data_IF_489004202638
#
_entry.id   IF_489004202638
#
_cell.length_a   1.000
_cell.length_b   1.000
_cell.length_c   1.000
_cell.angle_alpha   90.00
_cell.angle_beta   90.00
_cell.angle_gamma   90.00
#
_symmetry.space_group_name_H-M   'P 1'
#
loop_
_entity.id
_entity.type
_entity.pdbx_description
1 polymer ?
#
# COMPACT_ATOMS: atom_id res chain seq x y z
N UNK A 1 23.73 5.85 -16.82
CA UNK A 1 22.55 6.30 -16.39
C UNK A 1 21.66 4.96 -16.58
N UNK A 2 20.59 4.41 -15.82
CA UNK A 2 20.16 3.23 -16.71
C UNK A 2 19.30 3.36 -17.41
N UNK A 3 19.42 2.68 -18.09
CA UNK A 3 18.29 2.52 -19.52
C UNK A 3 17.09 1.62 -19.35
N UNK A 4 16.49 1.46 -18.28
CA UNK A 4 15.33 0.94 -17.89
C UNK A 4 14.81 2.30 -17.70
N UNK A 5 12.89 1.65 -18.05
CA UNK A 5 11.89 2.59 -17.90
C UNK A 5 11.94 3.58 -16.60
N UNK A 6 11.90 4.51 -16.47
CA UNK A 6 11.35 5.21 -15.29
C UNK A 6 10.34 4.52 -14.42
N UNK A 7 10.36 4.64 -12.65
CA UNK A 7 9.26 4.25 -12.08
C UNK A 7 8.28 5.45 -12.62
N UNK A 8 6.80 4.72 -12.16
CA UNK A 8 5.76 5.36 -12.68
C UNK A 8 5.47 6.95 -11.54
N UNK A 9 5.18 7.79 -12.45
CA UNK A 9 5.45 9.38 -11.91
C UNK A 9 6.36 9.28 -11.11
N UNK A 10 7.62 9.02 -11.01
CA UNK A 10 8.89 9.34 -10.23
C UNK A 10 10.47 9.38 -11.31
N UNK A 11 11.31 9.72 -10.84
CA UNK A 11 12.69 9.50 -11.25
C UNK A 11 12.99 8.11 -10.80
N UNK A 12 12.79 8.49 -9.35
CA UNK A 12 13.49 7.15 -8.62
C UNK A 12 12.23 6.44 -7.73
N UNK A 13 12.76 5.18 -7.36
CA UNK A 13 11.70 4.20 -6.73
C UNK A 13 11.74 5.08 -5.22
N UNK A 14 10.62 4.96 -4.72
CA UNK A 14 10.63 5.82 -3.45
C UNK A 14 9.81 4.61 -2.55
N UNK A 15 10.87 4.02 -1.98
CA UNK A 15 10.42 2.57 -0.68
C UNK A 15 10.17 3.53 0.33
N UNK A 16 9.18 3.27 1.15
CA UNK A 16 8.49 3.91 2.46
C UNK A 16 9.47 2.74 4.24
N UNK A 17 9.80 1.86 3.47
CA UNK A 17 10.52 1.03 4.65
C UNK A 17 11.75 1.57 5.18
N UNK A 18 11.81 1.51 6.62
CA UNK A 18 12.72 2.29 7.37
C UNK A 18 13.60 1.02 7.74
N UNK A 19 14.92 1.26 7.73
CA UNK A 19 16.35 0.44 7.58
C UNK A 19 17.13 1.03 9.26
N UNK A 20 17.65 0.42 9.68
CA UNK A 20 18.61 0.21 10.91
C UNK A 20 18.25 1.16 11.91
N UNK A 21 18.64 2.45 12.39
CA UNK A 21 18.54 3.06 13.81
C UNK A 21 16.90 3.59 13.33
N UNK A 22 16.82 4.19 12.42
CA UNK A 22 15.51 4.29 11.93
C UNK A 22 14.65 3.91 12.30
N UNK A 23 14.59 2.31 11.63
CA UNK A 23 13.61 1.47 12.19
C UNK A 23 13.52 1.09 13.79
N UNK A 24 14.78 0.72 14.01
CA UNK A 24 14.57 0.39 15.36
C UNK A 24 13.72 1.29 16.22
N UNK A 25 14.19 2.73 16.48
CA UNK A 25 13.41 3.91 16.64
C UNK A 25 12.24 3.57 16.91
N UNK A 26 11.99 4.03 15.31
CA UNK A 26 10.46 4.13 15.18
C UNK A 26 9.41 2.94 15.53
N UNK A 27 10.06 1.66 15.29
CA UNK A 27 9.56 0.58 16.21
C UNK A 27 9.27 0.49 17.66
N UNK A 28 10.13 0.74 18.72
CA UNK A 28 10.00 1.26 19.84
C UNK A 28 8.79 2.04 20.49
N UNK A 29 8.95 3.26 19.31
CA UNK A 29 8.07 4.79 19.43
C UNK A 29 6.62 3.77 19.21
N UNK A 30 6.40 2.65 17.95
CA UNK A 30 5.17 2.69 17.76
C UNK A 30 4.71 1.51 18.97
N UNK A 31 5.15 1.16 19.69
CA UNK A 31 4.68 0.39 20.86
C UNK A 31 3.77 1.79 22.13
N UNK A 32 3.79 2.63 22.10
CA UNK A 32 2.90 3.32 22.87
C UNK A 32 1.80 3.81 22.12
N UNK A 33 1.88 3.34 20.61
CA UNK A 33 0.63 4.59 20.20
C UNK A 33 -0.73 3.40 19.98
N UNK A 34 -1.99 4.47 19.72
CA UNK A 34 -2.79 3.65 19.42
C UNK A 34 -3.02 2.87 17.97
N UNK A 35 -2.89 1.71 18.07
CA UNK A 35 -3.29 0.78 17.43
C UNK A 35 -4.13 0.68 16.46
N UNK A 36 -4.14 0.59 14.97
CA UNK A 36 -5.05 0.44 13.67
C UNK A 36 -4.63 -0.95 13.29
N UNK A 37 -5.61 -2.20 13.44
CA UNK A 37 -5.35 -3.32 12.80
C UNK A 37 -6.03 -3.24 11.42
N UNK A 38 -4.39 -3.53 10.53
CA UNK A 38 -5.10 -3.73 9.33
C UNK A 38 -5.63 -5.00 8.50
N UNK A 39 -6.41 -5.07 7.84
CA UNK A 39 -7.41 -6.36 6.73
C UNK A 39 -6.12 -6.50 6.23
N UNK A 40 -6.35 -7.91 5.27
CA UNK A 40 -5.01 -8.36 4.50
C UNK A 40 -4.60 -8.21 3.56
N UNK A 41 -6.05 -6.93 2.50
CA UNK A 41 -5.59 -6.09 2.31
C UNK A 41 -4.73 -4.90 2.21
N UNK A 42 -5.50 -4.47 3.32
CA UNK A 42 -4.49 -3.31 3.91
C UNK A 42 -3.05 -3.82 3.98
N UNK A 43 -3.02 -4.61 4.61
CA UNK A 43 -1.44 -4.84 4.85
C UNK A 43 -0.80 -5.22 3.96
N UNK A 44 -0.97 -5.98 2.20
CA UNK A 44 -0.65 -5.82 1.45
C UNK A 44 -0.63 -4.72 0.76
N UNK A 45 -1.16 -3.76 0.82
CA UNK A 45 -1.04 -1.98 0.67
C UNK A 45 0.16 -1.70 0.81
N UNK A 46 0.59 -1.55 2.53
CA UNK A 46 1.77 -1.18 3.45
C UNK A 46 3.10 -2.17 2.84
N UNK A 47 2.89 -3.32 2.29
CA UNK A 47 3.72 -4.17 1.81
C UNK A 47 4.16 -3.53 0.40
N UNK A 48 3.69 -3.04 -0.37
CA UNK A 48 3.60 -2.40 -1.64
C UNK A 48 4.37 -1.21 -1.33
N UNK A 49 3.89 -0.60 -0.27
CA UNK A 49 4.23 0.78 -0.09
C UNK A 49 5.85 0.85 0.59
N UNK A 50 6.17 -0.17 1.35
CA UNK A 50 7.00 -0.57 1.80
C UNK A 50 8.30 -0.95 0.82
N UNK A 51 8.05 -1.82 -0.15
CA UNK A 51 9.19 -1.91 -1.45
C UNK A 51 8.80 -0.94 -2.39
N UNK A 52 8.24 0.21 -2.06
CA UNK A 52 8.24 1.09 -3.38
C UNK A 52 7.18 0.29 -4.46
N UNK A 53 7.06 -0.95 -4.63
CA UNK A 53 5.88 -1.24 -5.40
C UNK A 53 4.65 -0.23 -6.04
N UNK A 54 4.47 0.84 -4.71
CA UNK A 54 3.47 1.71 -4.69
C UNK A 54 3.63 3.11 -5.08
N UNK A 55 5.62 2.92 -5.42
CA UNK A 55 5.78 4.89 -5.77
C UNK A 55 4.87 5.27 -6.92
N UNK A 56 4.56 6.33 -6.63
CA UNK A 56 5.26 7.53 -5.85
C UNK A 56 5.02 8.02 -4.58
N UNK A 57 3.37 7.10 -3.83
CA UNK A 57 2.38 7.07 -2.85
C UNK A 57 3.31 7.52 -2.02
N UNK A 58 2.98 8.21 -1.04
CA UNK A 58 3.67 8.60 0.79
C UNK A 58 2.70 7.62 1.81
N UNK A 59 1.72 7.11 1.40
CA UNK A 59 0.87 6.44 2.33
C UNK A 59 -0.61 6.40 1.71
N UNK A 60 -1.83 6.26 2.77
CA UNK A 60 -2.66 5.90 2.35
C UNK A 60 -3.84 7.55 1.93
N UNK A 61 -4.77 7.25 0.91
CA UNK A 61 -5.35 8.38 0.13
C UNK A 61 -6.16 9.07 1.16
N UNK A 62 -5.86 10.48 0.64
CA UNK A 62 -7.27 11.56 1.53
C UNK A 62 -8.13 11.11 1.31
N UNK A 63 -9.01 11.66 1.18
CA UNK A 63 -10.53 11.93 0.97
C UNK A 63 -10.40 12.19 -0.86
N UNK A 64 -10.02 13.53 -0.90
CA UNK A 64 -9.88 14.23 -2.02
C UNK A 64 -8.53 13.51 -3.23
N UNK A 65 -7.71 12.67 -2.62
CA UNK A 65 -7.56 11.03 -3.46
C UNK A 65 -8.27 10.37 -3.56
N UNK A 66 -9.11 10.06 -3.13
CA UNK A 66 -9.83 9.13 -2.85
C UNK A 66 -10.99 9.02 -4.19
N UNK A 67 -11.57 10.17 -4.01
CA UNK A 67 -12.79 10.67 -4.92
C UNK A 67 -12.00 10.63 -6.44
N UNK A 68 -11.16 11.26 -6.13
CA UNK A 68 -9.90 11.64 -7.62
C UNK A 68 -9.57 10.61 -8.76
N UNK A 69 -9.23 9.52 -7.51
CA UNK A 69 -8.85 8.18 -8.72
C UNK A 69 -10.32 7.45 -8.78
N UNK A 70 -11.43 7.34 -7.87
CA UNK A 70 -12.89 6.42 -8.27
C UNK A 70 -13.35 7.40 -9.63
N UNK A 71 -13.32 8.95 -9.63
CA UNK A 71 -13.94 9.72 -10.83
C UNK A 71 -13.17 9.19 -12.13
N UNK A 72 -11.28 9.41 -12.50
CA UNK A 72 -10.81 9.68 -12.96
C UNK A 72 -9.46 9.16 -13.42
N UNK A 73 -9.31 8.32 -11.86
CA UNK A 73 -8.05 7.27 -12.19
C UNK A 73 -7.31 8.64 -11.93
N UNK A 74 -6.99 9.69 -11.47
CA UNK A 74 -5.82 10.18 -11.36
C UNK A 74 -5.72 10.72 -9.88
N UNK A 75 -4.65 10.64 -8.83
CA UNK A 75 -4.69 11.12 -7.56
C UNK A 75 -5.02 12.70 -7.79
N UNK A 76 -5.30 13.34 -6.46
CA UNK A 76 -5.33 15.17 -6.87
C UNK A 76 -4.36 15.52 -7.10
N UNK A 77 -2.77 15.25 -6.61
CA UNK A 77 -1.76 16.15 -7.62
C UNK A 77 -2.09 15.74 -8.86
N UNK A 78 -2.18 14.97 -9.66
CA UNK A 78 -2.28 14.31 -11.22
C UNK A 78 -1.97 13.16 -11.60
N UNK A 79 -1.11 12.00 -10.73
CA UNK A 79 -0.53 10.98 -10.53
C UNK A 79 -1.74 9.77 -10.93
N UNK A 80 -1.68 9.26 -12.21
CA UNK A 80 -2.56 8.43 -12.48
C UNK A 80 -2.56 7.19 -11.23
N UNK A 81 -3.53 6.67 -11.02
CA UNK A 81 -3.76 5.68 -10.09
C UNK A 81 -5.42 5.12 -10.38
N UNK A 82 -5.16 3.57 -10.69
CA UNK A 82 -6.81 3.15 -11.25
C UNK A 82 -7.33 2.12 -9.69
N UNK A 83 -7.05 2.67 -8.97
CA UNK A 83 -7.54 1.87 -7.78
C UNK A 83 -7.58 2.83 -6.45
N UNK A 84 -8.76 2.86 -5.67
CA UNK A 84 -7.62 3.52 -4.33
C UNK A 84 -7.17 3.26 -3.59
N UNK A 85 -6.34 2.86 -2.63
CA UNK A 85 -5.22 2.63 -1.54
C UNK A 85 -5.70 3.36 0.12
N UNK A 86 -6.80 2.74 0.37
CA UNK A 86 -7.21 3.27 1.72
C UNK A 86 -7.34 2.24 2.91
N UNK A 87 -6.61 3.21 4.29
CA UNK A 87 -7.06 2.32 5.44
C UNK A 87 -8.07 2.61 6.26
N UNK A 88 -9.30 1.72 6.29
CA UNK A 88 -10.36 1.43 7.31
C UNK A 88 -10.44 1.42 8.64
N UNK A 89 -11.04 1.85 9.74
CA UNK A 89 -11.01 1.55 11.31
C UNK A 89 -12.32 2.24 11.77
N UNK A 90 -12.90 1.40 12.80
CA UNK A 90 -14.19 1.73 13.34
C UNK A 90 -13.73 2.59 14.67
N UNK A 91 -12.94 2.86 14.88
CA UNK A 91 -11.90 3.72 15.98
C UNK A 91 -12.38 5.13 15.91
N UNK A 92 -13.82 5.09 16.40
CA UNK A 92 -13.87 6.90 16.91
C UNK A 92 -13.11 7.70 17.70
N UNK A 93 -12.03 7.06 18.54
CA UNK A 93 -11.58 8.23 19.21
C UNK A 93 -10.01 8.49 18.31
N UNK A 94 -9.56 8.06 17.29
CA UNK A 94 -8.59 8.39 16.40
C UNK A 94 -8.57 9.90 15.98
N UNK A 95 -8.00 10.59 15.50
CA UNK A 95 -8.26 12.15 15.02
C UNK A 95 -7.11 12.68 13.95
N UNK A 96 -7.42 13.59 13.86
CA UNK A 96 -6.50 14.26 12.52
C UNK A 96 -4.90 14.38 13.80
N UNK A 97 -3.71 14.48 12.98
CA UNK A 97 -2.55 14.67 14.15
C UNK A 97 -2.21 13.70 14.64
N UNK A 98 -3.23 12.87 14.94
CA UNK A 98 -2.88 11.08 15.58
C UNK A 98 -1.36 10.60 15.29
N UNK A 99 -0.71 9.91 15.71
CA UNK A 99 0.21 9.09 15.64
C UNK A 99 -0.52 7.59 15.41
N UNK A 100 -0.18 6.53 15.12
CA UNK A 100 -0.63 5.39 15.27
C UNK A 100 0.35 4.15 14.77
N UNK A 101 0.34 3.04 15.27
CA UNK A 101 0.88 1.82 14.84
C UNK A 101 -0.33 1.23 14.10
N UNK A 102 0.10 0.65 12.75
CA UNK A 102 -0.51 0.09 12.08
C UNK A 102 -0.31 -1.63 12.67
N UNK A 103 -1.46 -2.92 12.70
CA UNK A 103 -1.22 -3.63 13.28
C UNK A 103 -1.77 -4.87 12.33
N UNK A 104 -0.75 -5.77 11.94
CA UNK A 104 -1.56 -7.04 10.97
C UNK A 104 -2.54 -8.02 11.42
N UNK A 105 -3.80 -7.91 11.30
CA UNK A 105 -4.59 -8.14 11.93
C UNK A 105 -4.72 -10.42 12.70
N UNK A 106 -3.67 -10.74 11.60
CA UNK A 106 -3.26 -12.26 11.87
C UNK A 106 -2.43 -12.50 12.86
N UNK A 107 -0.84 -11.35 13.04
CA UNK A 107 -0.25 -12.18 13.72
C UNK A 107 -0.18 -11.08 14.90
N UNK A 108 -0.73 -9.24 14.82
CA UNK A 108 -0.65 -8.84 15.19
C UNK A 108 0.64 -7.86 16.14
N UNK A 109 1.87 -7.94 14.75
CA UNK A 109 2.47 -7.49 14.70
C UNK A 109 2.67 -6.20 14.11
N UNK A 110 3.64 -5.42 14.65
CA UNK A 110 3.14 -3.72 14.23
C UNK A 110 3.84 -3.62 13.35
N UNK A 111 3.75 -3.41 11.55
CA UNK A 111 3.65 -3.12 10.12
C UNK A 111 4.14 -2.01 9.79
N UNK A 112 3.77 -1.06 10.26
CA UNK A 112 4.17 0.43 10.27
C UNK A 112 3.57 1.29 10.76
N UNK A 113 4.13 2.78 10.57
CA UNK A 113 3.39 3.62 11.26
C UNK A 113 2.80 4.89 10.75
N UNK A 114 1.80 5.50 11.16
CA UNK A 114 0.68 6.38 9.85
C UNK A 114 0.84 7.62 11.20
N UNK A 115 1.03 8.92 10.33
CA UNK A 115 0.13 10.48 10.73
C UNK A 115 -1.33 10.29 10.02
N UNK A 116 -1.95 10.72 11.18
CA UNK A 116 -3.23 10.55 10.44
C UNK A 116 -3.31 12.29 9.74
N UNK A 117 -3.39 12.23 8.34
CA UNK A 117 -3.71 14.09 7.66
C UNK A 117 -5.52 14.10 7.95
N UNK A 118 -5.96 13.11 7.93
CA UNK A 118 -7.81 13.06 7.45
C UNK A 118 -8.54 11.85 8.10
N UNK A 119 -9.57 12.06 8.46
CA UNK A 119 -10.17 11.35 9.09
C UNK A 119 -11.84 10.99 8.17
N UNK A 120 -12.37 10.48 7.72
CA UNK A 120 -13.59 10.66 6.43
C UNK A 120 -14.09 9.60 6.32
N UNK A 121 -15.63 9.51 5.57
CA UNK A 121 -16.50 8.36 5.24
C UNK A 121 -16.23 8.20 4.04
N UNK A 122 -16.41 7.21 3.32
CA UNK A 122 -16.48 6.94 1.95
C UNK A 122 -17.70 6.29 1.73
N UNK A 123 -18.55 6.82 0.20
CA UNK A 123 -19.27 5.75 -0.42
C UNK A 123 -18.90 4.99 -0.89
N UNK A 124 -19.32 3.40 -0.31
CA UNK A 124 -19.04 2.26 -0.95
C UNK A 124 -19.38 1.70 -2.06
N UNK A 125 -20.69 2.04 -2.32
CA UNK A 125 -21.42 1.62 -3.25
C UNK A 125 -20.27 2.29 -4.06
N UNK A 126 -20.67 3.73 -4.04
CA UNK A 126 -20.05 4.49 -5.35
C UNK A 126 -18.58 3.68 -5.77
N UNK A 127 -17.93 3.50 -4.80
CA UNK A 127 -16.32 3.02 -4.81
C UNK A 127 -16.28 2.02 -5.86
N UNK A 128 -17.33 0.59 -5.90
CA UNK A 128 -17.38 -0.61 -5.87
C UNK A 128 -17.87 -0.09 -7.35
N UNK A 129 -18.64 1.24 -8.04
CA UNK A 129 -19.51 0.90 -9.38
C UNK A 129 -18.12 1.64 -10.38
N UNK A 130 -17.86 2.47 -9.13
CA UNK A 130 -16.46 2.99 -10.18
C UNK A 130 -14.94 2.22 -10.22
N UNK A 131 -14.78 1.65 -9.68
CA UNK A 131 -13.83 0.53 -9.72
C UNK A 131 -14.20 -0.95 -10.18
N UNK A 132 -15.10 -1.64 -10.09
CA UNK A 132 -15.01 -2.62 -10.23
C UNK A 132 -16.58 -3.15 -11.45
N UNK A 133 -17.17 -1.54 -11.68
CA UNK A 133 -18.02 -1.67 -12.31
C UNK A 133 -19.13 -2.61 -12.09
N UNK A 134 -19.69 -3.18 -10.87
CA UNK A 134 -20.64 -3.84 -10.35
C UNK A 134 -20.36 -3.48 -8.77
N UNK A 135 -21.95 -3.28 -8.17
CA UNK A 135 -22.02 -3.26 -6.55
C UNK A 135 -22.39 -4.73 -5.91
N UNK A 136 -22.26 -6.13 -6.75
CA UNK A 136 -22.64 -7.29 -6.38
C UNK A 136 -21.85 -8.27 -5.56
N UNK A 137 -22.34 -8.94 -4.56
CA UNK A 137 -21.41 -8.99 -3.55
C UNK A 137 -20.66 -10.11 -3.64
N UNK A 138 -20.92 -10.81 -5.22
CA UNK A 138 -20.16 -11.94 -5.37
C UNK A 138 -19.18 -11.77 -6.00
N UNK A 139 -18.74 -10.15 -6.44
CA UNK A 139 -17.20 -10.20 -6.70
C UNK A 139 -16.28 -10.02 -5.71
N UNK A 140 -15.30 -10.37 -5.39
CA UNK A 140 -14.52 -10.39 -4.04
C UNK A 140 -14.32 -9.09 -3.87
N UNK A 141 -13.24 -8.33 -4.85
CA UNK A 141 -13.22 -6.65 -5.07
C UNK A 141 -14.27 -6.35 -4.15
N UNK A 142 -16.29 -6.28 -4.33
CA UNK A 142 -17.32 -5.55 -3.95
C UNK A 142 -16.75 -5.95 -2.60
N UNK A 143 -16.77 -7.39 -1.97
CA UNK A 143 -17.36 -7.32 -0.50
C UNK A 143 -15.69 -7.01 0.21
N UNK A 144 -14.55 -6.82 -0.32
CA UNK A 144 -13.62 -5.94 0.42
C UNK A 144 -13.71 -4.84 0.82
N UNK A 145 -14.34 -3.96 -0.35
CA UNK A 145 -14.69 -2.27 -0.24
C UNK A 145 -15.92 -2.25 1.14
N UNK A 146 -16.86 -2.75 0.85
CA UNK A 146 -18.31 -3.36 1.51
C UNK A 146 -18.03 -3.39 2.95
N UNK A 147 -16.85 -4.04 3.27
CA UNK A 147 -16.15 -4.66 4.36
C UNK A 147 -15.37 -3.74 5.51
N UNK A 148 -14.85 -2.74 4.81
CA UNK A 148 -14.36 -1.69 5.20
C UNK A 148 -15.10 -1.00 6.28
N UNK A 149 -14.31 -0.69 7.59
CA UNK A 149 -14.18 -0.11 8.68
C UNK A 149 -15.29 1.37 8.36
N UNK A 150 -15.86 2.17 9.10
CA UNK A 150 -16.95 3.29 9.28
C UNK A 150 -16.03 4.37 8.70
N UNK A 151 -14.80 4.35 9.43
CA UNK A 151 -14.09 6.16 8.77
C UNK A 151 -12.88 4.97 8.02
N UNK A 152 -12.37 5.95 6.76
CA UNK A 152 -10.61 5.90 6.35
C UNK A 152 -9.91 7.26 7.04
N UNK A 153 -8.38 6.65 7.44
CA UNK A 153 -7.67 7.24 7.42
C UNK A 153 -6.53 7.16 6.42
N UNK A 154 -6.67 8.87 6.02
CA UNK A 154 -5.49 9.29 4.83
C UNK A 154 -4.42 10.17 5.26
N UNK A 155 -3.03 9.72 5.13
CA UNK A 155 -1.79 10.08 5.62
C UNK A 155 -0.50 9.19 5.05
N UNK A 156 0.41 9.87 5.49
CA UNK A 156 1.67 9.32 4.96
C UNK A 156 2.02 8.23 5.88
N UNK A 157 2.83 7.18 5.74
CA UNK A 157 3.23 6.23 6.61
C UNK A 157 4.66 6.23 6.69
N UNK A 158 5.43 5.15 7.70
CA UNK A 158 6.46 4.82 7.60
C UNK A 158 6.16 2.90 7.89
N UNK A 159 7.17 2.23 6.85
CA UNK A 159 6.86 1.22 6.77
C UNK A 159 8.12 0.38 7.51
N UNK A 160 7.70 -0.62 8.29
CA UNK A 160 8.54 -0.93 9.99
C UNK A 160 8.86 -2.75 9.53
N UNK A 161 8.10 -3.24 8.44
CA UNK A 161 7.87 -4.67 8.44
C UNK A 161 7.74 -5.16 6.73
N UNK A 162 8.26 -6.12 6.66
CA UNK A 162 8.12 -6.56 4.79
C UNK A 162 7.34 -8.10 5.45
N UNK A 163 6.65 -8.19 6.28
CA UNK A 163 5.93 -9.31 6.74
C UNK A 163 6.52 -10.39 7.00
N UNK A 164 6.65 -11.78 6.48
CA UNK A 164 7.36 -13.08 6.50
C UNK A 164 7.89 -13.54 5.25
N UNK A 165 7.19 -12.49 4.03
CA UNK A 165 7.59 -13.09 2.89
C UNK A 165 9.28 -12.90 2.15
N UNK A 166 10.31 -12.66 2.90
CA UNK A 166 11.55 -12.89 2.88
C UNK A 166 11.83 -14.28 3.17
N UNK A 167 11.80 -14.44 4.27
CA UNK A 167 11.47 -15.69 4.80
C UNK A 167 10.93 -16.66 4.25
N UNK A 168 10.19 -16.59 3.71
CA UNK A 168 9.12 -17.56 2.81
C UNK A 168 9.06 -17.86 1.90
N UNK A 169 9.98 -17.03 1.15
CA UNK A 169 9.99 -17.40 -0.54
C UNK A 169 11.25 -16.99 -0.66
N UNK A 170 12.00 -16.58 0.00
CA UNK A 170 13.66 -16.05 -0.12
C UNK A 170 14.36 -15.24 -1.44
N UNK A 171 15.29 -16.54 -2.13
CA UNK A 171 15.31 -15.58 -3.42
C UNK A 171 14.61 -15.58 -4.27
N UNK A 172 13.19 -15.76 -3.99
CA UNK A 172 11.93 -15.59 -4.68
C UNK A 172 11.33 -14.29 -4.89
N UNK A 173 11.46 -13.87 -3.55
CA UNK A 173 10.86 -12.70 -3.12
C UNK A 173 12.08 -11.33 -3.75
N UNK A 174 11.69 -10.88 -4.72
CA UNK A 174 12.43 -9.43 -4.83
C UNK A 174 11.81 -8.28 -4.82
N UNK A 175 12.41 -7.15 -4.53
CA UNK A 175 11.63 -6.05 -4.36
C UNK A 175 12.02 -4.98 -5.74
N UNK A 176 11.48 -4.58 -6.13
CA UNK A 176 11.31 -3.13 -7.38
C UNK A 176 12.61 -3.04 -7.33
N UNK A 177 13.85 -2.44 -6.37
CA UNK A 177 14.48 -2.25 -6.49
C UNK A 177 15.92 -2.98 -6.87
N UNK A 178 15.68 -4.17 -6.04
CA UNK A 178 16.37 -5.39 -6.47
C UNK A 178 16.29 -6.24 -7.69
N UNK A 179 15.25 -5.97 -8.03
CA UNK A 179 14.92 -6.75 -9.70
C UNK A 179 15.33 -5.44 -10.57
N UNK A 180 15.06 -4.72 -10.54
CA UNK A 180 15.83 -3.71 -11.53
C UNK A 180 17.41 -3.81 -11.38
N UNK A 181 18.14 -4.06 -10.46
CA UNK A 181 19.28 -4.36 -10.56
C UNK A 181 20.30 -5.30 -11.39
N UNK A 182 19.16 -6.34 -10.99
CA UNK A 182 19.26 -7.70 -11.42
C UNK A 182 19.12 -7.50 -13.29
N UNK A 183 17.98 -6.52 -13.53
CA UNK A 183 17.96 -6.08 -14.90
C UNK A 183 19.40 -5.18 -15.55
N UNK A 184 19.84 -4.38 -14.57
CA UNK A 184 20.45 -3.77 -14.98
C UNK A 184 22.65 -5.06 -14.86
N UNK A 185 22.16 -5.61 -13.98
CA UNK A 185 23.56 -6.41 -14.03
C UNK A 185 23.77 -7.85 -15.33
N UNK A 186 22.01 -8.00 -15.76
CA UNK A 186 21.92 -8.82 -16.81
C UNK A 186 22.20 -7.86 -18.03
N UNK A 187 22.52 -6.27 -18.16
CA UNK A 187 22.77 -5.18 -19.53
C UNK A 187 21.22 -5.47 -20.44
N UNK A 188 20.25 -5.44 -19.28
CA UNK A 188 18.62 -5.52 -19.65
C UNK A 188 18.43 -4.19 -20.30
N UNK A 189 17.42 -3.92 -21.09
CA UNK A 189 16.84 -2.90 -21.60
C UNK A 189 15.67 -2.65 -22.18
N UNK A 190 14.89 -4.18 -22.15
CA UNK A 190 13.57 -4.33 -22.85
C UNK A 190 13.45 -5.73 -21.99
N UNK A 191 12.43 -5.34 -20.90
CA UNK A 191 11.35 -6.83 -20.14
C UNK A 191 10.01 -7.12 -20.16
N UNK A 192 10.02 -8.11 -20.04
CA UNK A 192 8.77 -8.16 -20.57
C UNK A 192 8.45 -9.18 -18.87
N UNK A 193 6.91 -8.40 -18.33
CA UNK A 193 6.66 -8.78 -17.10
C UNK A 193 5.07 -9.84 -17.79
N UNK A 194 5.19 -11.27 -16.74
CA UNK A 194 4.28 -12.21 -17.11
C UNK A 194 4.13 -12.35 -15.58
N UNK A 195 2.96 -12.29 -14.84
CA UNK A 195 2.22 -12.67 -13.70
C UNK A 195 1.36 -13.71 -13.59
N UNK A 196 1.81 -14.28 -13.04
CA UNK A 196 0.72 -16.26 -12.67
C UNK A 196 1.19 -16.64 -11.24
N UNK A 197 -0.18 -17.22 -10.62
CA UNK A 197 -0.48 -17.62 -9.59
C UNK A 197 -0.56 -19.01 -9.71
N UNK A 198 -0.87 -19.61 -11.02
CA UNK A 198 -0.63 -20.94 -11.64
C UNK A 198 0.50 -21.58 -12.01
N UNK A 199 0.91 -22.92 -11.97
CA UNK A 199 2.14 -23.62 -12.81
C UNK A 199 2.07 -23.38 -13.90
N UNK A 200 3.23 -22.84 -14.85
CA UNK A 200 3.17 -22.58 -16.05
C UNK A 200 3.01 -24.28 -16.96
N UNK A 201 2.15 -24.28 -18.00
CA UNK A 201 2.29 -25.32 -18.91
C UNK A 201 2.48 -24.64 -20.57
N UNK A 202 2.78 -25.90 -21.11
CA UNK A 202 3.32 -25.99 -22.53
C UNK A 202 1.98 -25.37 -23.52
#
# INVERSE_FOLDING_TARGET
>A
MSQLVPPHGSKTLKPLALEGDALTTELDKAKSLPKITCSSREFGDVIMLGIGGFTPLDGFMTKLDWQSVCDNMITSNGTFWPIPITLSTDNEDIKEEDEVALVNSKTDEIIATMVVTEKYTIDKEYECDMVYKTTEMEHPGVVMVMEQGKYNLGGPIKVLSDGDYPEKYGDLYMTPTETRDCFNDKGWSTIAAFQTRNPMHM
#
